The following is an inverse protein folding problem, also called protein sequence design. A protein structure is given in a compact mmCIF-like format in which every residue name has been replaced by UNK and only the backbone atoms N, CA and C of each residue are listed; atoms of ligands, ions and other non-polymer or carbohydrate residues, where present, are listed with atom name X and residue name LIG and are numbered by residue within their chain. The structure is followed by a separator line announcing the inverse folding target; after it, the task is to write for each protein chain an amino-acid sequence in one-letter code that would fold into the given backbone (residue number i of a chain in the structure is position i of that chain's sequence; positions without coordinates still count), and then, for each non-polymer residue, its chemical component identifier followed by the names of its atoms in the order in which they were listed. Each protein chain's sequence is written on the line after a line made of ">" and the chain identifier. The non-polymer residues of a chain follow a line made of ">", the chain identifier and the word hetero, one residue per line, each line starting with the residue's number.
data_IF_233760417008
#
_entry.id   IF_233760417008
#
_cell.length_a   1.000
_cell.length_b   1.000
_cell.length_c   1.000
_cell.angle_alpha   90.00
_cell.angle_beta   90.00
_cell.angle_gamma   90.00
#
_symmetry.space_group_name_H-M   'P 1'
#
loop_
_entity.id
_entity.type
_entity.pdbx_description
1 polymer ?
#
# COMPACT_ATOMS: atom_id res chain seq x y z
N UNK A 1 2.26 9.51 -3.50
CA UNK A 1 3.52 7.96 -2.51
C UNK A 1 3.96 9.01 -2.32
N UNK A 2 5.11 9.24 -1.05
CA UNK A 2 5.77 9.74 -0.54
C UNK A 2 7.08 9.57 -1.72
N UNK A 3 7.70 10.98 -1.57
CA UNK A 3 9.32 10.35 -2.89
C UNK A 3 10.39 9.37 -2.43
N UNK A 4 10.48 9.71 -0.77
CA UNK A 4 11.21 8.85 -0.25
C UNK A 4 10.51 7.27 -0.11
N UNK A 5 9.95 6.81 -0.46
CA UNK A 5 9.25 5.33 -0.39
C UNK A 5 9.42 5.21 -1.81
N UNK A 6 9.19 6.08 -2.97
CA UNK A 6 9.86 5.56 -4.20
C UNK A 6 11.33 5.53 -4.46
N UNK A 7 12.57 6.33 -3.95
CA UNK A 7 13.32 6.22 -3.99
C UNK A 7 14.05 4.37 -3.11
N UNK A 8 13.38 4.08 -2.21
CA UNK A 8 13.71 2.80 -1.55
C UNK A 8 13.60 1.63 -2.61
N UNK A 9 13.04 1.71 -3.85
CA UNK A 9 11.88 0.35 -4.44
C UNK A 9 13.69 -0.30 -4.95
N UNK A 10 13.83 -0.99 -4.80
CA UNK A 10 14.51 -2.15 -5.23
C UNK A 10 14.40 -3.05 -6.13
N UNK A 11 13.01 -3.64 -6.51
CA UNK A 11 12.67 -4.91 -6.71
C UNK A 11 12.02 -4.71 -8.04
N UNK A 12 11.32 -2.75 -8.20
CA UNK A 12 10.21 -2.48 -8.99
C UNK A 12 10.92 -1.14 -9.38
N UNK A 13 10.74 -1.59 -11.13
CA UNK A 13 11.45 0.10 -11.85
C UNK A 13 10.47 1.13 -11.91
N UNK A 14 11.20 2.30 -10.93
CA UNK A 14 10.39 3.81 -10.39
C UNK A 14 9.21 3.95 -11.52
N UNK A 15 10.03 4.06 -12.53
CA UNK A 15 10.03 4.96 -13.93
C UNK A 15 8.65 4.45 -14.22
N UNK A 16 8.28 2.76 -14.70
CA UNK A 16 6.92 2.46 -15.08
C UNK A 16 5.95 2.58 -14.01
N UNK A 17 6.09 2.71 -12.88
CA UNK A 17 5.01 3.13 -11.93
C UNK A 17 4.60 4.44 -12.08
N UNK A 18 5.60 5.59 -12.39
CA UNK A 18 5.25 6.99 -12.94
C UNK A 18 4.57 7.03 -14.18
N UNK A 19 4.84 5.99 -14.97
CA UNK A 19 3.98 5.46 -16.30
C UNK A 19 2.84 5.28 -15.95
N UNK A 20 2.26 4.33 -14.98
CA UNK A 20 1.06 3.62 -14.42
C UNK A 20 0.28 5.02 -13.86
N UNK A 21 0.88 6.15 -13.48
CA UNK A 21 0.16 7.42 -12.99
C UNK A 21 0.38 7.26 -11.59
N UNK A 22 1.14 6.61 -10.61
CA UNK A 22 1.75 6.67 -9.16
C UNK A 22 2.31 7.99 -9.06
N UNK A 23 2.12 9.17 -8.79
CA UNK A 23 2.47 10.55 -8.74
C UNK A 23 3.61 10.56 -7.27
N UNK A 24 4.61 10.71 -7.30
CA UNK A 24 5.75 11.17 -6.39
C UNK A 24 5.14 12.39 -5.34
N UNK A 25 5.22 12.55 -3.91
CA UNK A 25 5.21 13.76 -3.37
C UNK A 25 5.93 13.66 -2.02
N UNK A 26 6.55 14.51 -2.70
CA UNK A 26 7.76 15.89 -1.79
C UNK A 26 6.58 16.25 -0.44
N UNK A 27 7.53 15.96 0.60
CA UNK A 27 6.72 16.43 2.17
C UNK A 27 7.43 17.63 2.42
N UNK A 28 6.59 18.49 3.00
CA UNK A 28 6.77 19.94 2.73
C UNK A 28 7.16 19.76 4.43
N UNK A 29 7.78 21.43 5.01
CA UNK A 29 8.69 20.80 6.05
C UNK A 29 7.72 20.90 7.34
N UNK A 30 6.50 21.35 7.47
CA UNK A 30 5.37 21.26 8.52
C UNK A 30 5.33 19.58 8.23
N UNK A 31 5.24 19.07 7.46
CA UNK A 31 5.07 17.25 7.28
C UNK A 31 5.94 16.54 7.65
N UNK A 32 7.35 17.33 7.75
CA UNK A 32 8.90 16.30 7.81
C UNK A 32 8.55 16.50 9.35
N UNK A 33 8.28 17.56 10.19
CA UNK A 33 8.26 17.73 11.78
C UNK A 33 7.06 17.14 11.86
N UNK A 34 5.80 16.57 11.61
CA UNK A 34 4.74 15.84 11.82
C UNK A 34 5.58 14.49 11.54
N UNK A 35 6.10 13.97 11.06
CA UNK A 35 6.81 12.09 10.95
C UNK A 35 7.95 12.27 11.97
N UNK A 36 8.66 13.25 12.37
CA UNK A 36 9.28 13.04 13.32
C UNK A 36 8.42 13.13 15.07
N UNK A 37 7.18 13.71 15.17
CA UNK A 37 6.51 13.86 16.07
C UNK A 37 5.86 11.98 16.27
N UNK A 38 5.59 11.98 15.23
CA UNK A 38 4.53 10.21 14.92
C UNK A 38 6.07 9.21 15.21
N UNK A 39 6.86 9.14 14.92
CA UNK A 39 8.24 8.59 14.99
C UNK A 39 8.83 8.15 16.75
N UNK A 40 8.59 9.12 17.16
CA UNK A 40 8.26 9.65 18.49
C UNK A 40 7.43 8.34 19.57
N UNK A 41 5.97 8.49 18.91
CA UNK A 41 5.01 7.77 19.31
C UNK A 41 5.17 6.45 18.75
N UNK A 42 5.53 6.25 17.67
CA UNK A 42 5.22 4.88 17.24
C UNK A 42 6.82 4.56 16.68
N UNK A 43 7.07 3.48 17.38
CA UNK A 43 8.73 3.07 17.62
C UNK A 43 8.79 1.95 16.49
N UNK A 44 7.63 1.40 16.03
CA UNK A 44 7.59 0.00 14.73
C UNK A 44 7.62 0.33 13.32
N UNK A 45 7.10 1.35 12.80
CA UNK A 45 6.86 1.58 11.37
C UNK A 45 8.02 2.29 11.53
N UNK A 46 8.82 2.24 9.84
CA UNK A 46 9.65 3.00 9.93
C UNK A 46 9.56 4.58 9.47
N UNK A 47 10.56 5.25 9.43
CA UNK A 47 10.63 6.82 9.36
C UNK A 47 9.85 6.96 7.71
N UNK A 48 10.19 6.33 6.60
CA UNK A 48 9.84 6.29 5.56
C UNK A 48 8.21 6.01 5.46
N UNK A 49 7.52 4.88 6.05
CA UNK A 49 6.46 4.36 6.18
C UNK A 49 5.61 5.70 6.83
N UNK A 50 6.17 6.40 7.72
CA UNK A 50 5.16 7.36 9.06
C UNK A 50 4.80 8.15 7.55
N UNK A 51 5.92 9.14 6.85
CA UNK A 51 5.83 9.87 5.32
C UNK A 51 4.67 9.24 5.07
N UNK A 52 3.88 8.31 4.73
CA UNK A 52 3.31 7.51 3.85
C UNK A 52 1.86 7.64 4.75
N UNK A 53 1.73 7.85 5.70
CA UNK A 53 0.63 7.90 7.14
C UNK A 53 0.69 9.51 6.85
N UNK A 54 1.59 10.68 7.27
CA UNK A 54 1.14 11.13 7.30
C UNK A 54 0.74 12.65 5.91
N UNK A 55 1.02 12.04 4.83
CA UNK A 55 0.70 12.45 3.35
C UNK A 55 -1.34 11.72 3.18
N UNK A 56 -1.33 11.09 4.53
CA UNK A 56 -2.87 9.81 3.91
C UNK A 56 -3.29 10.97 5.18
N UNK A 57 -2.77 11.28 6.00
CA UNK A 57 -3.84 12.16 6.94
C UNK A 57 -3.76 13.57 6.60
N UNK A 58 -2.98 14.28 5.69
CA UNK A 58 -3.08 15.90 5.45
C UNK A 58 -3.91 15.88 3.99
N UNK A 59 -4.11 14.66 3.01
CA UNK A 59 -4.88 14.72 1.78
C UNK A 59 -5.75 13.89 2.19
N UNK A 60 -6.63 13.68 3.52
CA UNK A 60 -7.45 12.82 3.79
C UNK A 60 -7.88 11.61 2.87
N UNK A 61 -6.69 10.74 2.21
CA UNK A 61 -6.70 9.48 1.78
C UNK A 61 -6.75 8.30 2.42
N UNK A 62 -6.99 7.46 1.63
CA UNK A 62 -6.32 6.11 2.62
C UNK A 62 -5.41 5.69 2.54
N UNK A 63 -4.77 4.74 3.55
CA UNK A 63 -3.39 3.99 3.16
C UNK A 63 -3.65 2.50 2.53
N UNK A 64 -2.59 2.42 1.54
CA UNK A 64 -2.58 1.03 0.97
C UNK A 64 -1.15 0.26 1.73
N UNK A 65 -1.54 -0.45 2.62
CA UNK A 65 -0.47 -0.98 3.35
C UNK A 65 -0.56 -2.43 3.78
N UNK A 66 0.20 -3.40 4.04
CA UNK A 66 0.57 -4.56 4.10
C UNK A 66 1.20 -4.99 5.44
N UNK A 67 1.51 -3.77 6.38
CA UNK A 67 2.72 -3.75 7.57
C UNK A 67 1.77 -3.90 8.88
N UNK A 68 1.99 -4.06 9.57
CA UNK A 68 1.23 -4.65 11.03
C UNK A 68 1.11 -3.33 11.96
N UNK A 69 2.36 -2.69 11.79
CA UNK A 69 2.64 -1.57 12.80
C UNK A 69 2.19 -0.41 12.26
N UNK A 70 2.54 -0.10 11.20
CA UNK A 70 1.42 0.89 9.86
C UNK A 70 0.17 1.21 9.95
N UNK A 71 -0.45 -0.04 10.34
CA UNK A 71 -1.74 -0.28 10.18
C UNK A 71 -2.32 0.22 11.49
N UNK A 72 -1.67 -0.13 12.95
CA UNK A 72 -1.92 -0.09 14.20
C UNK A 72 -1.93 1.62 14.27
N UNK A 73 -1.07 2.14 13.80
CA UNK A 73 -0.82 3.49 13.63
C UNK A 73 -2.00 4.08 12.90
N UNK A 74 -2.37 3.79 12.16
CA UNK A 74 -3.30 4.80 10.84
C UNK A 74 -4.51 4.10 11.32
N UNK A 75 -4.84 3.39 11.80
CA UNK A 75 -5.88 3.44 12.91
C UNK A 75 -6.64 4.11 13.94
N UNK A 76 -5.29 4.02 14.87
CA UNK A 76 -4.88 5.21 16.35
C UNK A 76 -5.15 6.47 15.56
N UNK A 77 -4.63 6.99 14.09
CA UNK A 77 -5.44 8.32 14.03
C UNK A 77 -6.30 8.09 12.90
N UNK A 78 -7.31 7.07 12.63
CA UNK A 78 -8.63 7.66 12.20
C UNK A 78 -8.13 7.39 10.40
N UNK A 79 -7.44 7.00 10.18
CA UNK A 79 -6.89 6.61 8.86
C UNK A 79 -7.66 5.46 8.17
N UNK A 80 -8.25 5.60 7.13
CA UNK A 80 -8.65 3.75 6.36
C UNK A 80 -7.56 3.64 5.93
N UNK A 81 -7.15 2.29 6.13
CA UNK A 81 -6.34 1.43 5.82
C UNK A 81 -6.76 0.10 4.95
N UNK A 82 -6.38 -0.37 3.89
CA UNK A 82 -6.23 -0.87 2.97
C UNK A 82 -5.55 -2.06 2.62
N UNK A 83 -5.26 -3.50 2.54
CA UNK A 83 -4.21 -4.14 1.82
C UNK A 83 -4.36 -5.13 0.79
N UNK A 84 -2.90 -5.52 -0.15
CA UNK A 84 -3.22 -5.83 -1.08
C UNK A 84 -4.67 -6.65 -2.07
N UNK A 85 -4.87 -7.47 -1.05
CA UNK A 85 -6.26 -8.27 -1.96
C UNK A 85 -7.42 -6.67 -1.78
N UNK A 86 -7.74 -5.99 -0.95
CA UNK A 86 -8.28 -5.13 -1.69
C UNK A 86 -8.03 -4.15 -2.52
N UNK A 87 -6.65 -3.92 -2.93
CA UNK A 87 -6.22 -2.88 -4.14
C UNK A 87 -6.79 -4.04 -5.62
N UNK A 88 -6.60 -5.43 -5.84
CA UNK A 88 -6.80 -6.27 -7.30
C UNK A 88 -8.33 -5.91 -6.98
N UNK A 89 -8.80 -6.05 -5.64
CA UNK A 89 -10.47 -5.96 -5.82
C UNK A 89 -10.79 -4.99 -6.88
N UNK A 90 -10.64 -3.56 -6.37
CA UNK A 90 -10.62 -2.62 -6.81
C UNK A 90 -10.01 -2.20 -8.27
N UNK A 91 -8.83 -3.00 -8.89
CA UNK A 91 -8.13 -3.20 -10.06
C UNK A 91 -9.54 -3.77 -10.72
N UNK A 92 -10.10 -4.82 -10.33
CA UNK A 92 -11.22 -6.05 -11.15
C UNK A 92 -12.42 -5.27 -11.35
N UNK A 93 -12.54 -4.75 -10.63
CA UNK A 93 -14.46 -4.52 -10.23
C UNK A 93 -14.12 -3.28 -11.11
N UNK A 94 -13.22 -1.81 -11.06
CA UNK A 94 -12.95 -0.89 -12.13
C UNK A 94 -12.77 -1.64 -13.97
N UNK A 95 -12.51 -2.57 -13.91
CA UNK A 95 -12.09 -3.19 -14.97
C UNK A 95 -10.44 -2.85 -15.64
N UNK A 96 -9.86 -2.08 -14.95
CA UNK A 96 -8.54 -2.21 -14.96
C UNK A 96 -7.88 -3.35 -15.68
N UNK A 97 -8.09 -4.55 -14.58
CA UNK A 97 -7.23 -5.57 -15.47
C UNK A 97 -8.74 -6.82 -14.93
N UNK A 98 -8.50 -7.65 -16.05
CA UNK A 98 -9.62 -8.91 -16.34
C UNK A 98 -8.90 -9.48 -15.17
N UNK A 99 -9.89 -10.46 -14.36
CA UNK A 99 -10.24 -11.26 -13.26
C UNK A 99 -9.30 -12.58 -13.18
N UNK A 100 -9.06 -12.84 -14.39
CA UNK A 100 -7.65 -14.32 -14.39
C UNK A 100 -6.39 -13.64 -14.86
N UNK A 101 -6.20 -11.81 -15.07
CA UNK A 101 -5.06 -11.61 -14.33
C UNK A 101 -4.95 -11.22 -13.23
N UNK A 102 -5.53 -10.50 -12.23
CA UNK A 102 -5.61 -10.23 -11.00
C UNK A 102 -4.86 -11.96 -10.16
N UNK A 103 -6.34 -13.05 -10.96
CA UNK A 103 -6.04 -14.62 -10.37
C UNK A 103 -4.49 -14.71 -10.71
N UNK A 104 -4.03 -14.60 -11.97
CA UNK A 104 -2.28 -15.02 -12.09
C UNK A 104 -1.60 -14.11 -10.74
N UNK A 105 -1.98 -12.98 -10.81
CA UNK A 105 -1.33 -11.87 -10.26
C UNK A 105 -1.02 -12.28 -8.55
N UNK A 106 -1.75 -12.60 -7.84
CA UNK A 106 -2.58 -13.14 -6.66
C UNK A 106 -1.72 -14.70 -6.71
N UNK A 107 -1.66 -15.60 -7.56
CA UNK A 107 -0.88 -16.76 -7.41
C UNK A 107 0.47 -16.76 -7.26
N UNK A 108 1.17 -15.71 -7.96
CA UNK A 108 2.32 -15.35 -8.01
C UNK A 108 2.67 -14.43 -6.65
N UNK A 109 2.06 -13.95 -6.22
CA UNK A 109 2.04 -13.66 -4.75
C UNK A 109 2.70 -14.33 -3.41
N UNK A 110 1.91 -15.70 -3.86
CA UNK A 110 1.57 -16.82 -2.96
C UNK A 110 3.05 -17.37 -3.27
N UNK A 111 3.08 -17.68 -4.36
CA UNK A 111 4.78 -18.41 -5.15
C UNK A 111 5.71 -17.75 -4.55
N UNK A 112 5.87 -16.54 -4.46
CA UNK A 112 7.27 -15.62 -3.88
C UNK A 112 6.86 -15.67 -2.24
N UNK A 113 5.80 -16.48 -1.68
CA UNK A 113 5.44 -16.20 -0.12
C UNK A 113 4.92 -15.00 0.24
N UNK A 114 4.36 -14.13 -0.37
CA UNK A 114 3.20 -13.31 0.21
C UNK A 114 2.42 -13.86 1.20
N UNK A 115 2.46 -13.20 2.87
CA UNK A 115 1.67 -14.06 3.85
C UNK A 115 0.03 -13.14 3.50
N UNK A 116 -0.97 -13.76 3.21
CA UNK A 116 -2.00 -13.45 2.65
C UNK A 116 -3.42 -14.37 3.59
N UNK A 117 -4.31 -13.83 4.15
CA UNK A 117 -5.43 -14.80 4.41
C UNK A 117 -6.07 -16.08 3.72
N UNK A 118 -5.58 -17.52 4.11
CA UNK A 118 -5.77 -18.44 3.41
C UNK A 118 -7.44 -18.55 2.26
N UNK A 119 -8.19 -18.45 3.01
CA UNK A 119 -9.72 -18.13 3.27
C UNK A 119 -9.92 -17.09 1.79
N UNK A 120 -9.48 -15.98 2.34
CA UNK A 120 -9.73 -14.59 1.36
C UNK A 120 -9.04 -14.87 -0.01
N UNK A 121 -7.93 -15.22 -0.07
CA UNK A 121 -6.92 -15.76 -1.21
C UNK A 121 -7.81 -17.10 -1.84
N UNK A 122 -8.01 -17.79 -1.57
CA UNK A 122 -9.24 -19.03 -2.01
C UNK A 122 -10.78 -18.73 -2.62
N UNK A 123 -10.88 -17.81 -2.31
CA UNK A 123 -12.41 -17.05 -2.34
C UNK A 123 -12.14 -16.44 -3.90
N UNK A 124 -11.07 -15.23 -3.73
CA UNK A 124 -11.00 -14.87 -4.77
C UNK A 124 -9.96 -15.93 -6.35
N UNK A 125 -9.60 -17.02 -6.14
CA UNK A 125 -8.61 -17.36 -6.77
C UNK A 125 -9.96 -18.24 -7.75
N UNK A 126 -10.79 -18.89 -6.94
CA UNK A 126 -12.20 -19.14 -7.35
C UNK A 126 -13.17 -18.48 -8.32
N UNK A 127 -13.49 -17.04 -7.35
CA UNK A 127 -13.86 -15.95 -8.32
C UNK A 127 -13.25 -15.67 -9.69
N UNK A 128 -12.30 -15.63 -9.65
CA UNK A 128 -11.48 -14.87 -10.91
C UNK A 128 -10.93 -16.14 -12.08
N UNK A 129 -10.49 -16.97 -11.68
CA UNK A 129 -10.12 -18.22 -12.98
C UNK A 129 -11.46 -18.63 -13.70
N UNK A 130 -12.58 -17.91 -14.01
CA UNK A 130 -13.76 -18.43 -14.61
C UNK A 130 -13.33 -18.03 -16.12
#
# INVERSE_FOLDING_TARGET
>A
MPDIVLDELNTVDAAWLLELGVEPRTLSPEQVERTYALAEQYRRPSEADLTALVLALDEAALLVTGDGALREAAAELHVAVHGILWLLDRLVEEAIIPPPTAADGLQRMLDEGTRLPRAEVEARLRRWRV
#
